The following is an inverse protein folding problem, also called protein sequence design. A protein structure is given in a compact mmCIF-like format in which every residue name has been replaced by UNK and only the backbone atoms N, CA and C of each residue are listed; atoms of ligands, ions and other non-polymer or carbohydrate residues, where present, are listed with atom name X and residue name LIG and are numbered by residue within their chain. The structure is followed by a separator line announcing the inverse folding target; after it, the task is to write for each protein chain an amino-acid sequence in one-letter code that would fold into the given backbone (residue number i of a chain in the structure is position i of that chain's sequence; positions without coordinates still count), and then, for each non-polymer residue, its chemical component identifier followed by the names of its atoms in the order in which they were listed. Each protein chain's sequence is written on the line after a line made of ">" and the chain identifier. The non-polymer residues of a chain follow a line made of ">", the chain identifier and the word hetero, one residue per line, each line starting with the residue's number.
data_IF_540028617914
#
_entry.id   IF_540028617914
#
_cell.length_a   1.000
_cell.length_b   1.000
_cell.length_c   1.000
_cell.angle_alpha   90.00
_cell.angle_beta   90.00
_cell.angle_gamma   90.00
#
_symmetry.space_group_name_H-M   'P 1'
#
loop_
_entity.id
_entity.type
_entity.pdbx_description
1 polymer ?
#
# COMPACT_ATOMS: atom_id res chain seq x y z
N UNK A 1 17.46 -5.02 16.23
CA UNK A 1 17.92 -5.38 14.87
C UNK A 1 17.30 -6.58 14.31
N UNK A 2 15.94 -7.32 15.00
CA UNK A 2 15.20 -8.23 14.81
C UNK A 2 14.54 -8.12 13.97
N UNK A 3 14.07 -7.23 12.70
CA UNK A 3 13.26 -6.97 12.06
C UNK A 3 12.87 -8.20 11.00
N UNK A 4 14.48 -8.37 10.69
CA UNK A 4 15.00 -9.10 9.14
C UNK A 4 14.86 -10.67 9.59
N UNK A 5 15.02 -11.24 10.57
CA UNK A 5 14.94 -12.41 10.83
C UNK A 5 13.37 -13.12 10.58
N UNK A 6 12.49 -12.32 10.35
CA UNK A 6 11.08 -12.95 10.18
C UNK A 6 10.39 -13.40 8.89
N UNK A 7 11.74 -13.30 7.59
CA UNK A 7 11.68 -13.68 6.74
C UNK A 7 11.74 -15.05 6.40
N UNK A 8 12.97 -15.94 7.25
CA UNK A 8 13.19 -17.33 6.58
C UNK A 8 12.30 -18.37 7.29
N UNK A 9 11.13 -18.43 7.73
CA UNK A 9 10.44 -19.58 8.21
C UNK A 9 8.90 -19.50 8.09
N UNK A 10 8.53 -18.99 6.49
CA UNK A 10 7.36 -18.79 6.31
C UNK A 10 6.74 -20.68 5.78
N UNK A 11 6.67 -21.40 6.49
CA UNK A 11 5.65 -22.55 6.39
C UNK A 11 4.55 -22.02 5.90
N UNK A 12 3.92 -23.75 5.18
CA UNK A 12 2.73 -23.63 4.70
C UNK A 12 1.49 -22.54 6.17
N UNK A 13 1.66 -22.75 6.92
CA UNK A 13 1.18 -21.39 7.84
C UNK A 13 1.47 -20.11 8.26
N UNK A 14 2.65 -19.97 7.69
CA UNK A 14 2.91 -18.52 7.19
C UNK A 14 2.17 -17.83 6.02
N UNK A 15 1.41 -18.20 4.69
CA UNK A 15 0.80 -18.53 3.73
C UNK A 15 -0.43 -18.00 4.03
N UNK A 16 -0.99 -18.99 4.99
CA UNK A 16 -2.22 -18.70 5.69
C UNK A 16 -2.62 -17.49 6.19
N UNK A 17 -1.42 -17.36 7.05
CA UNK A 17 -1.83 -16.13 8.26
C UNK A 17 -1.86 -14.99 7.52
N UNK A 18 -0.92 -14.70 5.86
CA UNK A 18 -1.02 -13.66 4.83
C UNK A 18 -2.42 -13.80 4.26
N UNK A 19 -3.05 -14.71 3.99
CA UNK A 19 -4.17 -14.56 3.31
C UNK A 19 -5.18 -14.37 4.69
N UNK A 20 -5.23 -14.27 5.61
CA UNK A 20 -5.65 -14.24 6.76
C UNK A 20 -5.71 -12.87 7.20
N UNK A 21 -4.81 -11.99 7.09
CA UNK A 21 -4.24 -10.58 7.08
C UNK A 21 -4.92 -10.01 6.28
N UNK A 22 -4.71 -10.14 4.85
CA UNK A 22 -5.11 -9.82 3.81
C UNK A 22 -6.80 -9.73 3.72
N UNK A 23 -7.03 -10.43 4.15
CA UNK A 23 -8.94 -10.63 4.49
C UNK A 23 -9.49 -9.57 5.02
N UNK A 24 -8.98 -9.55 5.90
CA UNK A 24 -9.43 -9.14 7.28
C UNK A 24 -9.14 -7.73 7.17
N UNK A 25 -8.12 -7.39 6.18
CA UNK A 25 -7.52 -6.05 5.59
C UNK A 25 -8.55 -5.44 5.20
N UNK A 26 -9.00 -6.41 3.67
CA UNK A 26 -9.89 -5.98 2.89
C UNK A 26 -11.37 -5.98 3.60
N UNK A 27 -11.47 -6.70 4.42
CA UNK A 27 -12.99 -6.44 5.25
C UNK A 27 -13.49 -5.24 5.45
N UNK A 28 -11.99 -5.13 6.40
CA UNK A 28 -12.39 -3.81 7.44
C UNK A 28 -12.33 -2.39 5.93
N UNK A 29 -11.55 -2.28 5.31
CA UNK A 29 -11.27 -1.63 4.30
C UNK A 29 -12.83 -1.27 3.11
N UNK A 30 -13.31 -2.27 3.34
CA UNK A 30 -14.58 -2.16 2.37
C UNK A 30 -16.03 -1.73 3.19
N UNK A 31 -15.76 -1.96 4.14
CA UNK A 31 -16.56 -1.64 5.46
C UNK A 31 -16.44 0.13 5.56
N UNK A 32 -15.62 0.34 5.45
CA UNK A 32 -14.57 2.12 6.02
C UNK A 32 -15.06 2.78 4.14
N UNK A 33 -14.64 1.87 3.35
CA UNK A 33 -15.44 2.23 1.91
C UNK A 33 -16.57 2.50 1.63
N UNK A 34 -17.42 1.77 2.03
CA UNK A 34 -18.89 2.15 2.10
C UNK A 34 -19.73 2.98 3.16
N UNK A 35 -18.97 3.26 4.77
CA UNK A 35 -19.44 4.14 5.26
C UNK A 35 -19.00 5.82 4.80
N UNK A 36 -17.32 5.66 4.72
CA UNK A 36 -17.09 7.09 3.69
C UNK A 36 -17.68 7.61 3.25
N UNK A 37 -17.26 6.51 1.73
CA UNK A 37 -17.92 7.15 0.54
C UNK A 37 -18.56 6.56 -0.34
N UNK A 38 -20.08 6.12 0.31
CA UNK A 38 -21.19 5.25 -0.40
C UNK A 38 -20.80 4.61 -1.62
N UNK A 39 -19.46 3.84 -1.63
CA UNK A 39 -19.61 2.76 -2.82
C UNK A 39 -19.49 1.62 -2.30
N UNK A 40 -20.25 0.86 -3.75
CA UNK A 40 -21.48 -0.28 -3.83
C UNK A 40 -20.15 -1.71 -3.12
N UNK A 41 -20.86 -2.16 -2.29
CA UNK A 41 -20.11 -3.21 -1.08
C UNK A 41 -19.32 -4.36 -1.78
N UNK A 42 -20.38 -4.98 -2.96
CA UNK A 42 -19.83 -5.94 -3.76
C UNK A 42 -18.98 -5.42 -5.15
N UNK A 43 -18.89 -4.39 -5.45
CA UNK A 43 -17.64 -3.92 -6.36
C UNK A 43 -16.15 -3.40 -5.43
N UNK A 44 -16.38 -2.73 -4.56
CA UNK A 44 -15.25 -2.55 -3.77
C UNK A 44 -15.25 -3.80 -2.99
N UNK A 45 -15.71 -5.37 -2.93
CA UNK A 45 -14.56 -6.11 -2.11
C UNK A 45 -14.60 -6.95 -3.35
N UNK A 46 -14.78 -6.95 -4.78
CA UNK A 46 -14.45 -7.15 -6.14
C UNK A 46 -12.67 -6.71 -6.27
N UNK A 47 -12.43 -5.48 -6.35
CA UNK A 47 -11.31 -4.54 -6.20
C UNK A 47 -10.48 -4.81 -5.16
N UNK A 48 -11.14 -5.28 -3.91
CA UNK A 48 -9.74 -5.25 -2.61
C UNK A 48 -9.49 -6.96 -3.12
N UNK A 49 -10.37 -7.62 -3.51
CA UNK A 49 -9.95 -8.88 -3.87
C UNK A 49 -8.71 -9.17 -4.55
N UNK A 50 -8.46 -8.66 -6.05
CA UNK A 50 -8.05 -8.54 -6.90
C UNK A 50 -6.62 -7.67 -6.47
N UNK A 51 -7.12 -6.43 -5.45
CA UNK A 51 -5.69 -5.89 -5.10
C UNK A 51 -4.74 -6.62 -4.13
N UNK A 52 -5.54 -7.68 -3.67
CA UNK A 52 -4.86 -8.46 -2.83
C UNK A 52 -4.31 -9.66 -3.25
N UNK A 53 -4.86 -10.49 -4.56
CA UNK A 53 -4.02 -11.52 -5.66
C UNK A 53 -2.91 -10.88 -6.28
N UNK A 54 -3.09 -9.51 -6.47
CA UNK A 54 -1.82 -8.76 -7.03
C UNK A 54 -0.46 -8.47 -6.05
N UNK A 55 -0.97 -8.52 -4.79
CA UNK A 55 -0.35 -8.50 -3.20
C UNK A 55 0.37 -9.80 -3.23
N UNK A 56 -0.41 -10.75 -3.40
CA UNK A 56 0.25 -12.52 -2.95
C UNK A 56 0.92 -12.82 -4.38
N UNK A 57 0.64 -12.69 -5.51
CA UNK A 57 1.53 -12.80 -6.55
C UNK A 57 2.70 -12.16 -6.45
N UNK A 58 2.85 -10.77 -5.72
CA UNK A 58 4.02 -9.96 -6.28
C UNK A 58 4.88 -10.82 -4.18
N UNK A 59 4.54 -11.04 -3.44
CA UNK A 59 4.85 -11.51 -2.35
C UNK A 59 5.39 -12.98 -3.17
N UNK A 60 4.80 -13.83 -3.39
CA UNK A 60 4.88 -14.96 -3.78
C UNK A 60 6.05 -15.16 -5.26
N UNK A 61 6.37 -13.73 -6.22
CA UNK A 61 7.37 -14.00 -7.27
C UNK A 61 8.80 -13.74 -6.57
N UNK A 62 8.68 -12.67 -4.98
CA UNK A 62 9.64 -12.74 -3.93
C UNK A 62 10.88 -13.68 -3.72
N UNK A 63 9.88 -15.23 -3.41
CA UNK A 63 9.93 -16.34 -2.86
C UNK A 63 10.96 -17.14 -4.17
N UNK A 64 10.62 -16.80 -4.87
CA UNK A 64 10.89 -17.76 -6.28
C UNK A 64 11.73 -17.46 -6.85
N UNK A 65 12.49 -15.42 -6.70
CA UNK A 65 13.29 -15.62 -7.89
C UNK A 65 14.22 -15.22 -6.67
N UNK A 66 15.54 -15.57 -6.98
CA UNK A 66 16.62 -15.14 -6.57
C UNK A 66 17.45 -14.40 -6.41
N UNK A 67 16.47 -12.77 -6.51
CA UNK A 67 16.81 -11.64 -6.94
C UNK A 67 16.48 -10.86 -5.46
N UNK A 68 17.48 -10.27 -4.50
CA UNK A 68 17.38 -9.90 -3.77
C UNK A 68 16.90 -8.48 -3.40
N UNK A 69 15.46 -8.19 -4.08
CA UNK A 69 14.84 -6.80 -4.49
C UNK A 69 13.01 -7.61 -4.16
N UNK A 70 13.00 -6.04 -2.96
CA UNK A 70 11.96 -6.39 -2.12
C UNK A 70 10.41 -6.32 -3.01
N UNK A 71 9.34 -7.37 -2.55
CA UNK A 71 8.00 -7.81 -2.88
C UNK A 71 7.82 -6.51 -3.23
N UNK A 72 7.50 -5.18 -2.97
CA UNK A 72 7.12 -4.20 -3.28
C UNK A 72 7.24 -4.04 -5.02
N UNK A 73 8.40 -3.97 -5.27
CA UNK A 73 8.69 -3.60 -6.79
C UNK A 73 7.77 -4.74 -7.29
N UNK A 74 7.95 -6.04 -7.48
CA UNK A 74 7.59 -7.14 -7.82
C UNK A 74 5.81 -6.63 -8.09
N UNK A 75 5.27 -6.39 -7.09
CA UNK A 75 3.93 -5.71 -6.54
C UNK A 75 3.44 -4.70 -7.60
N UNK A 76 4.18 -3.58 -7.74
CA UNK A 76 4.25 -2.41 -8.73
C UNK A 76 4.38 -3.02 -10.23
N UNK A 77 5.46 -3.90 -10.26
CA UNK A 77 5.45 -4.34 -11.89
C UNK A 77 4.29 -4.99 -11.87
N UNK A 78 3.59 -5.81 -11.47
CA UNK A 78 2.45 -6.58 -11.92
C UNK A 78 1.77 -5.37 -12.21
N UNK A 79 1.46 -4.62 -10.85
CA UNK A 79 0.02 -3.61 -10.86
C UNK A 79 -0.23 -3.05 -11.95
N UNK A 80 1.28 -2.37 -12.93
CA UNK A 80 1.43 -1.36 -13.72
C UNK A 80 0.94 -2.34 -15.12
N UNK A 81 1.47 -3.54 -15.06
CA UNK A 81 1.19 -4.20 -16.47
C UNK A 81 -0.18 -4.82 -16.79
N UNK A 82 -0.61 -4.76 -15.73
CA UNK A 82 -2.09 -5.38 -15.39
C UNK A 82 -3.27 -4.38 -15.78
N UNK A 83 -2.68 -3.07 -15.36
CA UNK A 83 -3.78 -1.83 -15.99
C UNK A 83 -3.16 -1.31 -16.74
N UNK A 84 -1.95 -1.64 -17.54
CA UNK A 84 -1.36 -1.32 -18.88
C UNK A 84 -3.02 -1.00 -19.93
N UNK A 85 -3.06 -0.19 -20.68
CA UNK A 85 -4.20 0.30 -21.79
C UNK A 85 -4.58 -0.94 -22.47
N UNK A 86 -3.03 -1.57 -23.25
CA UNK A 86 -3.52 -2.60 -24.40
C UNK A 86 -4.08 -3.76 -23.59
N UNK A 87 -3.74 -3.96 -22.51
CA UNK A 87 -4.39 -5.60 -21.94
C UNK A 87 -5.62 -5.72 -21.89
N UNK A 88 -6.63 -6.75 -22.09
CA UNK A 88 -8.08 -7.11 -22.24
C UNK A 88 -8.90 -6.90 -21.10
N UNK A 89 -7.65 -6.82 -19.92
CA UNK A 89 -8.36 -6.97 -18.28
C UNK A 89 -7.83 -5.97 -17.61
N UNK A 90 -7.45 -5.03 -18.19
CA UNK A 90 -6.92 -3.62 -17.72
C UNK A 90 -8.26 -2.79 -16.83
N UNK A 91 -9.33 -2.63 -17.97
CA UNK A 91 -10.52 -2.45 -18.43
C UNK A 91 -11.84 -2.80 -16.69
N UNK A 92 -11.74 -4.11 -16.54
CA UNK A 92 -12.31 -4.97 -15.81
C UNK A 92 -11.37 -4.21 -14.17
N UNK A 93 -10.15 -4.58 -14.40
CA UNK A 93 -9.62 -4.31 -13.30
C UNK A 93 -9.81 -3.07 -12.45
N UNK A 94 -9.52 -1.79 -13.55
CA UNK A 94 -9.48 -0.23 -13.38
C UNK A 94 -10.87 0.14 -12.79
N UNK A 95 -12.29 -0.85 -13.40
CA UNK A 95 -13.06 -0.40 -13.14
C UNK A 95 -13.64 -1.23 -11.69
N UNK A 96 -12.87 -1.75 -11.02
CA UNK A 96 -13.35 -2.74 -9.78
C UNK A 96 -12.49 -2.09 -8.79
N UNK A 97 -11.26 -1.60 -8.70
CA UNK A 97 -10.11 -1.09 -8.20
C UNK A 97 -10.31 0.28 -8.21
N UNK A 98 -11.05 1.07 -8.94
CA UNK A 98 -11.77 2.85 -8.90
C UNK A 98 -12.73 2.82 -8.19
N UNK A 99 -13.40 1.62 -7.46
CA UNK A 99 -14.31 1.63 -6.67
C UNK A 99 -13.77 1.56 -4.81
N UNK A 100 -12.33 1.47 -5.06
CA UNK A 100 -11.73 1.49 -4.16
C UNK A 100 -11.42 2.61 -3.56
N UNK A 101 -12.32 3.71 -2.55
CA UNK A 101 -10.72 4.85 -2.15
C UNK A 101 -9.77 4.75 -1.58
N UNK A 102 -8.84 5.05 -1.98
CA UNK A 102 -7.41 5.19 -1.30
C UNK A 102 -7.32 5.91 -0.30
N UNK A 103 -8.21 6.50 0.59
CA UNK A 103 -8.23 6.87 1.61
C UNK A 103 -8.56 6.05 3.00
N UNK A 104 -9.95 5.56 2.16
CA UNK A 104 -10.39 3.85 2.85
C UNK A 104 -8.80 3.06 3.51
N UNK A 105 -8.06 2.50 2.02
CA UNK A 105 -7.22 1.97 2.64
C UNK A 105 -6.26 2.60 3.44
N UNK A 106 -5.82 3.55 3.25
CA UNK A 106 -4.48 4.15 4.31
C UNK A 106 -5.58 4.53 5.99
N UNK A 107 -6.86 4.86 5.63
CA UNK A 107 -7.18 4.65 6.90
C UNK A 107 -6.69 3.53 8.11
N UNK A 108 -7.39 2.32 7.42
CA UNK A 108 -7.07 1.04 7.95
C UNK A 108 -5.11 1.08 8.07
N UNK A 109 -4.54 0.93 7.13
CA UNK A 109 -3.03 1.43 7.16
C UNK A 109 -2.43 1.77 8.33
N UNK A 110 -2.98 3.52 8.59
CA UNK A 110 -2.89 4.49 9.38
C UNK A 110 -3.32 3.66 11.01
N UNK A 111 -4.59 3.13 11.70
CA UNK A 111 -5.27 2.82 12.48
C UNK A 111 -3.88 1.44 12.85
N UNK A 112 -3.42 0.54 12.09
CA UNK A 112 -2.52 -0.34 12.20
C UNK A 112 -1.20 -0.05 12.85
N UNK A 113 -0.64 1.17 12.13
CA UNK A 113 -0.02 1.64 12.47
C UNK A 113 0.76 2.11 13.60
N UNK A 114 -0.70 3.13 14.14
CA UNK A 114 -1.01 3.62 15.46
C UNK A 114 -1.08 2.88 16.70
N UNK A 115 -1.81 1.44 16.06
CA UNK A 115 -1.44 0.70 17.24
C UNK A 115 0.15 0.42 17.67
N UNK A 116 1.17 -0.40 16.40
CA UNK A 116 2.46 -0.64 16.44
C UNK A 116 2.87 0.75 17.36
N UNK A 117 3.15 2.04 17.10
CA UNK A 117 3.20 2.92 17.69
C UNK A 117 3.08 2.65 19.28
N UNK A 118 1.81 2.42 19.41
CA UNK A 118 1.38 2.40 21.10
C UNK A 118 2.02 1.09 21.89
N UNK A 119 2.20 0.22 21.41
CA UNK A 119 3.21 -1.18 21.74
C UNK A 119 4.39 -0.68 22.00
N UNK A 120 5.01 0.30 21.25
CA UNK A 120 6.81 0.91 20.80
C UNK A 120 6.53 2.43 21.73
N UNK A 121 5.44 2.90 22.72
CA UNK A 121 5.20 3.84 23.18
C UNK A 121 6.97 4.40 24.13
N UNK A 122 7.62 3.36 24.66
CA UNK A 122 8.94 3.88 25.28
C UNK A 122 9.45 4.06 24.47
N UNK A 123 10.00 3.91 23.50
CA UNK A 123 10.74 3.59 22.35
C UNK A 123 10.66 5.67 21.87
N UNK A 124 9.20 5.72 21.50
CA UNK A 124 8.47 6.80 20.94
C UNK A 124 8.79 7.87 21.63
N UNK A 125 8.95 7.61 23.16
CA UNK A 125 9.48 9.22 24.05
C UNK A 125 10.81 8.86 24.30
N UNK A 126 11.44 8.12 24.06
CA UNK A 126 12.98 8.38 24.12
C UNK A 126 13.54 9.63 23.16
N UNK A 127 12.53 9.18 21.75
CA UNK A 127 13.18 9.85 20.68
C UNK A 127 12.80 11.41 21.24
N UNK A 128 11.63 11.83 21.73
CA UNK A 128 11.22 13.11 22.72
C UNK A 128 11.35 13.74 21.06
N UNK A 129 11.53 15.29 21.54
CA UNK A 129 11.66 16.48 20.41
C UNK A 129 11.92 16.46 19.46
N UNK A 130 12.93 15.25 19.36
CA UNK A 130 13.84 15.08 17.37
C UNK A 130 12.67 14.68 16.92
N UNK A 131 11.92 13.46 17.24
CA UNK A 131 10.63 13.09 16.58
C UNK A 131 10.22 14.06 16.15
N UNK A 132 9.60 14.86 16.76
CA UNK A 132 8.83 16.35 16.14
C UNK A 132 9.74 16.94 14.80
N UNK A 133 11.03 17.22 14.84
CA UNK A 133 11.70 18.27 13.91
C UNK A 133 11.81 17.07 12.90
N UNK A 134 12.13 15.94 13.06
CA UNK A 134 12.11 14.74 11.74
C UNK A 134 11.03 14.80 11.37
N UNK A 135 9.95 14.28 11.67
CA UNK A 135 8.49 14.95 11.04
C UNK A 135 8.34 15.66 10.55
N UNK A 136 8.37 16.92 10.56
CA UNK A 136 8.32 18.18 9.93
C UNK A 136 8.96 18.00 9.27
N UNK A 137 10.38 18.11 8.97
CA UNK A 137 11.12 17.94 8.21
C UNK A 137 10.49 17.39 7.04
N UNK A 138 10.74 15.66 7.17
CA UNK A 138 10.22 14.79 6.51
C UNK A 138 8.81 15.39 5.44
N UNK A 139 7.60 15.98 6.64
CA UNK A 139 6.41 16.17 5.68
C UNK A 139 7.07 17.69 4.68
N UNK A 140 7.38 18.63 4.96
CA UNK A 140 8.45 19.47 4.23
C UNK A 140 8.73 18.79 3.03
N UNK A 141 9.75 18.12 3.47
CA UNK A 141 10.84 17.59 2.40
C UNK A 141 9.92 16.93 1.36
N UNK A 142 9.08 15.42 1.23
CA UNK A 142 8.15 15.61 0.75
C UNK A 142 7.35 16.21 -0.32
N UNK A 143 6.58 17.25 0.24
CA UNK A 143 5.33 18.34 -0.11
C UNK A 143 6.26 19.45 -1.14
N UNK A 144 7.56 19.40 -0.54
CA UNK A 144 8.74 20.66 -1.51
C UNK A 144 8.96 19.48 -2.48
N UNK A 145 9.72 18.29 -2.59
CA UNK A 145 9.84 17.34 -3.40
C UNK A 145 8.70 17.48 -4.42
N UNK A 146 7.93 16.75 -3.91
CA UNK A 146 6.83 16.53 -4.90
C UNK A 146 6.27 17.61 -6.25
N UNK A 147 6.13 18.69 -5.17
CA UNK A 147 5.67 20.40 -6.12
C UNK A 147 7.08 20.48 -7.21
N UNK A 148 7.93 20.33 -6.60
CA UNK A 148 9.12 20.90 -7.76
C UNK A 148 9.46 19.54 -8.84
N UNK A 149 9.22 18.44 -8.49
CA UNK A 149 9.03 17.12 -9.62
C UNK A 149 7.84 17.05 -10.47
N UNK A 150 7.10 17.91 -10.15
CA UNK A 150 5.54 18.10 -10.50
C UNK A 150 6.01 19.71 -11.82
N UNK A 151 6.31 20.25 -11.47
CA UNK A 151 6.41 21.57 -11.76
C UNK A 151 7.53 21.35 -12.83
N UNK A 152 9.14 20.67 -12.59
CA UNK A 152 9.80 20.14 -13.55
C UNK A 152 8.76 19.79 -14.83
N UNK A 153 8.04 18.95 -14.49
CA UNK A 153 7.42 17.66 -15.45
C UNK A 153 6.31 18.71 -16.32
N UNK A 154 5.58 19.33 -15.40
CA UNK A 154 4.25 20.12 -16.33
C UNK A 154 5.30 21.41 -17.03
N UNK A 155 5.97 22.35 -16.89
CA UNK A 155 7.34 23.10 -17.69
C UNK A 155 7.41 22.06 -18.96
N UNK A 156 8.30 20.82 -18.93
CA UNK A 156 8.82 20.19 -19.76
C UNK A 156 7.61 19.56 -20.81
N UNK A 157 6.16 19.15 -20.73
CA UNK A 157 5.16 19.03 -21.22
C UNK A 157 4.25 20.54 -21.59
N UNK A 158 4.88 21.10 -21.21
CA UNK A 158 4.26 22.48 -21.71
C UNK A 158 2.53 22.93 -21.46
N UNK A 159 2.75 22.38 -20.64
CA UNK A 159 0.89 22.68 -19.98
C UNK A 159 0.68 23.55 -19.04
N UNK A 160 0.19 24.76 -19.40
CA UNK A 160 0.21 25.90 -18.36
C UNK A 160 0.11 25.75 -17.22
N UNK A 161 0.90 26.00 -16.16
CA UNK A 161 0.32 26.51 -15.00
C UNK A 161 -0.68 27.20 -14.33
#
# INVERSE_FOLDING_TARGET
>A
MDFIDGAENVSVHGIFNWILLLAIFSIITVVGNYIGYKHPIGDSLVGMAMLSLITLCGVWMERELPFNISSIIYISVIGIVLAFPSMPTSSVLLHYVSQVELLSIVTVFLAYVGIGMGKSWNEFKALGWRAIIVTVLVIASTYLGSAVVAHIILVMTGVPV
#
